data_IF_768322946367
#
_entry.id   IF_768322946367
#
_cell.length_a   1.000
_cell.length_b   1.000
_cell.length_c   1.000
_cell.angle_alpha   90.00
_cell.angle_beta   90.00
_cell.angle_gamma   90.00
#
_symmetry.space_group_name_H-M   'P 1'
#
loop_
_entity.id
_entity.type
_entity.pdbx_description
1 polymer ?
#
# COMPACT_ATOMS: atom_id res chain seq x y z
N UNK A 1 -12.71 -7.60 -22.87
CA UNK A 1 -11.33 -7.93 -22.51
C UNK A 1 -11.59 -8.34 -20.93
N UNK A 2 -11.36 -7.27 -20.54
CA UNK A 2 -11.19 -6.96 -18.78
C UNK A 2 -12.81 -7.94 -18.01
N UNK A 3 -13.65 -7.46 -18.41
CA UNK A 3 -15.07 -8.00 -18.17
C UNK A 3 -15.17 -9.39 -17.84
N UNK A 4 -14.63 -9.88 -19.15
CA UNK A 4 -14.68 -11.71 -19.39
C UNK A 4 -13.74 -12.42 -18.76
N UNK A 5 -12.61 -11.25 -18.08
CA UNK A 5 -11.36 -12.09 -17.25
C UNK A 5 -12.18 -11.80 -16.38
N UNK A 6 -12.49 -11.31 -15.73
CA UNK A 6 -13.50 -10.88 -14.28
C UNK A 6 -14.76 -11.80 -14.05
N UNK A 7 -15.15 -12.19 -14.52
CA UNK A 7 -15.73 -12.91 -14.83
C UNK A 7 -15.44 -14.71 -15.29
N UNK A 8 -14.89 -14.59 -15.77
CA UNK A 8 -14.04 -16.27 -15.29
C UNK A 8 -13.21 -16.65 -14.18
N UNK A 9 -12.90 -15.25 -13.96
CA UNK A 9 -11.98 -15.26 -11.91
C UNK A 9 -12.86 -15.68 -11.19
N UNK A 10 -14.44 -14.86 -11.68
CA UNK A 10 -15.42 -15.57 -10.60
C UNK A 10 -16.22 -16.88 -10.47
N UNK A 11 -16.12 -16.85 -11.76
CA UNK A 11 -16.57 -18.60 -11.66
C UNK A 11 -15.44 -19.37 -11.40
N UNK A 12 -13.86 -19.25 -11.12
CA UNK A 12 -13.27 -20.26 -11.09
C UNK A 12 -13.16 -20.33 -9.49
N UNK A 13 -13.62 -18.93 -8.69
CA UNK A 13 -13.41 -18.82 -7.30
C UNK A 13 -14.52 -19.34 -6.62
N UNK A 14 -16.06 -19.63 -6.92
CA UNK A 14 -17.18 -20.31 -6.47
C UNK A 14 -17.15 -21.46 -6.93
N UNK A 15 -16.12 -21.78 -7.85
CA UNK A 15 -15.99 -23.43 -8.20
C UNK A 15 -14.77 -23.93 -7.70
N UNK A 16 -14.33 -23.32 -6.61
CA UNK A 16 -12.89 -24.14 -6.59
C UNK A 16 -13.08 -24.59 -5.17
N UNK A 17 -12.47 -25.49 -4.59
CA UNK A 17 -12.36 -26.14 -3.44
C UNK A 17 -11.79 -25.44 -2.58
N UNK A 18 -12.72 -24.84 -1.37
CA UNK A 18 -11.77 -23.77 -0.55
C UNK A 18 -12.10 -22.59 -0.50
N UNK A 19 -13.09 -21.94 -0.77
CA UNK A 19 -13.85 -20.93 -0.57
C UNK A 19 -13.57 -20.42 0.74
N UNK A 20 -13.86 -21.06 2.32
CA UNK A 20 -13.65 -20.49 3.32
C UNK A 20 -12.40 -21.94 3.91
N UNK A 21 -11.51 -21.52 4.95
CA UNK A 21 -11.45 -22.82 5.36
C UNK A 21 -11.29 -22.91 7.15
N UNK A 22 -11.28 -23.70 7.46
CA UNK A 22 -12.32 -24.07 9.01
C UNK A 22 -11.52 -24.72 9.53
N UNK A 23 -10.61 -24.47 10.48
CA UNK A 23 -10.10 -25.22 11.63
C UNK A 23 -10.72 -25.57 13.37
N UNK A 24 -10.21 -26.47 13.50
CA UNK A 24 -10.51 -26.99 15.05
C UNK A 24 -9.73 -25.91 15.79
N UNK A 25 -8.52 -25.96 16.14
CA UNK A 25 -7.73 -24.82 16.69
C UNK A 25 -7.09 -24.21 15.82
N UNK A 26 -6.16 -23.06 16.45
CA UNK A 26 -5.35 -22.03 16.25
C UNK A 26 -4.18 -22.67 14.85
N UNK A 27 -3.72 -23.95 15.58
CA UNK A 27 -2.42 -24.77 14.70
C UNK A 27 -2.98 -25.55 14.29
N UNK A 28 -4.33 -26.29 13.86
CA UNK A 28 -4.73 -27.42 13.55
C UNK A 28 -4.68 -27.18 11.75
N UNK A 29 -4.45 -27.94 10.96
CA UNK A 29 -4.47 -27.72 9.47
C UNK A 29 -5.80 -27.29 9.08
N UNK A 30 -6.12 -26.43 8.02
CA UNK A 30 -7.59 -26.26 7.86
C UNK A 30 -7.74 -26.66 6.81
N UNK A 31 -9.25 -27.49 7.11
CA UNK A 31 -10.33 -28.16 6.41
C UNK A 31 -10.79 -26.81 5.68
N UNK A 32 -10.84 -27.40 4.05
CA UNK A 32 -11.21 -26.41 2.90
C UNK A 32 -12.56 -26.47 3.07
N UNK A 33 -13.54 -25.78 2.73
CA UNK A 33 -15.09 -25.70 2.69
C UNK A 33 -15.46 -24.54 1.45
N UNK A 34 -16.23 -25.46 0.47
CA UNK A 34 -16.51 -24.70 -0.46
C UNK A 34 -17.60 -23.55 -0.50
N UNK A 35 -18.10 -22.95 -1.71
CA UNK A 35 -18.90 -21.88 -1.57
C UNK A 35 -20.37 -22.34 -1.48
N UNK A 36 -20.69 -23.68 -1.97
CA UNK A 36 -21.70 -24.58 -2.00
C UNK A 36 -22.22 -24.74 -0.37
N UNK A 37 -21.07 -25.32 0.06
CA UNK A 37 -21.33 -25.91 1.29
C UNK A 37 -21.57 -25.01 2.32
N UNK A 38 -20.89 -24.06 2.42
CA UNK A 38 -20.80 -22.37 3.17
C UNK A 38 -21.97 -21.85 3.17
N UNK A 39 -22.91 -21.69 1.95
CA UNK A 39 -24.15 -20.82 1.67
C UNK A 39 -24.42 -21.89 0.00
N UNK A 40 -25.55 -22.66 -0.13
CA UNK A 40 -26.46 -22.74 -1.77
C UNK A 40 -26.90 -21.81 -1.78
N UNK A 41 -27.40 -21.15 -1.23
CA UNK A 41 -28.18 -19.75 -1.77
C UNK A 41 -27.27 -18.78 -2.00
N UNK A 42 -25.98 -18.25 -1.35
CA UNK A 42 -24.96 -17.50 -1.82
C UNK A 42 -24.08 -18.01 -3.34
N UNK A 43 -23.90 -19.60 -3.34
CA UNK A 43 -23.49 -19.80 -4.60
C UNK A 43 -24.17 -19.54 -5.43
N UNK A 44 -25.74 -19.33 -5.80
CA UNK A 44 -26.69 -19.67 -6.41
C UNK A 44 -27.22 -17.51 -6.84
N UNK A 45 -26.92 -17.13 -5.89
CA UNK A 45 -26.86 -15.33 -6.31
C UNK A 45 -25.84 -15.23 -7.06
N UNK A 46 -23.94 -15.62 -6.64
CA UNK A 46 -23.16 -15.53 -7.13
C UNK A 46 -23.08 -16.31 -8.95
N UNK A 47 -24.07 -17.06 -8.94
CA UNK A 47 -24.11 -17.61 -10.42
C UNK A 47 -24.82 -16.58 -11.24
N UNK A 48 -26.36 -15.95 -10.30
CA UNK A 48 -27.18 -15.30 -11.25
C UNK A 48 -26.50 -13.42 -11.52
N UNK A 49 -25.27 -13.08 -10.29
CA UNK A 49 -24.57 -11.92 -10.59
C UNK A 49 -23.83 -11.92 -11.60
N UNK A 50 -23.30 -13.22 -11.87
CA UNK A 50 -22.15 -13.57 -12.95
C UNK A 50 -23.35 -12.93 -14.17
N UNK A 51 -24.46 -13.96 -14.02
CA UNK A 51 -24.89 -13.87 -15.32
C UNK A 51 -25.43 -12.49 -16.03
N UNK A 52 -26.27 -11.46 -14.73
CA UNK A 52 -26.63 -10.18 -14.68
C UNK A 52 -25.05 -9.11 -15.19
N UNK A 53 -24.20 -9.88 -14.86
CA UNK A 53 -22.52 -8.92 -15.18
C UNK A 53 -22.68 -8.88 -16.90
N UNK A 54 -22.46 -10.77 -17.12
CA UNK A 54 -21.97 -10.66 -18.44
C UNK A 54 -23.34 -9.88 -19.29
N UNK A 55 -24.43 -10.05 -18.92
CA UNK A 55 -25.57 -9.28 -19.71
C UNK A 55 -25.27 -7.78 -20.46
N UNK A 56 -25.01 -7.32 -19.10
CA UNK A 56 -25.04 -5.90 -18.90
C UNK A 56 -23.65 -5.51 -19.31
N UNK A 57 -22.84 -6.62 -20.34
CA UNK A 57 -21.53 -6.21 -20.53
C UNK A 57 -21.41 -6.15 -21.97
N UNK A 58 -22.79 -6.73 -22.44
CA UNK A 58 -23.18 -7.18 -23.96
C UNK A 58 -23.39 -5.66 -24.19
N UNK A 59 -24.63 -4.91 -23.52
CA UNK A 59 -25.52 -3.53 -23.91
C UNK A 59 -24.60 -2.33 -23.49
N UNK A 60 -23.16 -2.59 -23.29
CA UNK A 60 -22.10 -1.55 -23.26
C UNK A 60 -22.42 -0.62 -21.97
N UNK A 61 -23.36 -0.89 -20.92
CA UNK A 61 -23.57 -0.19 -19.66
C UNK A 61 -22.53 -0.38 -18.73
N UNK A 62 -21.19 0.36 -18.83
CA UNK A 62 -20.17 -0.04 -18.14
C UNK A 62 -20.16 0.47 -16.69
N UNK A 63 -20.98 1.53 -16.13
CA UNK A 63 -21.15 1.59 -15.01
C UNK A 63 -22.01 0.62 -13.97
N UNK A 64 -23.03 0.07 -14.85
CA UNK A 64 -23.75 -0.75 -14.26
C UNK A 64 -23.03 -2.19 -13.84
N UNK A 65 -21.78 -2.43 -14.73
CA UNK A 65 -21.57 -4.18 -14.70
C UNK A 65 -20.19 -3.23 -14.10
N UNK A 66 -19.43 -2.37 -13.56
CA UNK A 66 -18.25 -1.96 -12.72
C UNK A 66 -19.28 -1.56 -11.30
N UNK A 67 -20.30 -1.38 -11.01
CA UNK A 67 -21.03 -1.33 -9.59
C UNK A 67 -21.21 -2.61 -9.53
N UNK A 68 -22.05 -3.36 -10.26
CA UNK A 68 -22.24 -4.98 -9.53
C UNK A 68 -20.73 -5.85 -9.35
N UNK A 69 -19.53 -5.21 -10.50
CA UNK A 69 -18.60 -6.18 -10.46
C UNK A 69 -17.74 -5.34 -8.82
N UNK A 70 -17.91 -4.52 -8.31
CA UNK A 70 -17.39 -3.74 -7.32
C UNK A 70 -18.94 -4.19 -5.93
N UNK A 71 -19.72 -4.54 -6.04
CA UNK A 71 -20.44 -5.47 -5.07
C UNK A 71 -20.10 -6.93 -5.12
N UNK A 72 -19.52 -7.58 -6.31
CA UNK A 72 -18.98 -9.34 -5.76
C UNK A 72 -18.56 -9.48 -4.31
N UNK A 73 -17.22 -9.09 -4.04
CA UNK A 73 -16.13 -9.32 -2.66
C UNK A 73 -17.31 -8.52 -1.71
N UNK A 74 -17.88 -7.83 -1.79
CA UNK A 74 -19.23 -7.28 -0.49
C UNK A 74 -20.13 -8.03 -0.65
N UNK A 75 -20.32 -8.92 -1.36
CA UNK A 75 -21.29 -9.84 -1.01
C UNK A 75 -20.22 -11.25 -0.88
N UNK A 76 -19.76 -11.36 -1.14
CA UNK A 76 -18.18 -12.54 -0.85
C UNK A 76 -18.29 -12.28 0.86
N UNK A 77 -17.46 -11.21 1.11
CA UNK A 77 -17.60 -11.28 2.90
C UNK A 77 -19.00 -11.24 3.50
N UNK A 78 -20.13 -10.59 2.93
CA UNK A 78 -21.47 -10.59 3.52
C UNK A 78 -22.15 -12.14 3.47
N UNK A 79 -22.05 -12.90 2.60
CA UNK A 79 -22.36 -14.22 2.74
C UNK A 79 -21.05 -15.14 3.84
N UNK A 80 -20.08 -14.81 3.79
CA UNK A 80 -18.99 -15.10 4.85
C UNK A 80 -18.88 -14.81 6.13
N UNK A 81 -19.51 -13.64 6.60
CA UNK A 81 -20.05 -12.72 7.47
C UNK A 81 -21.31 -14.00 8.80
N UNK A 82 -22.23 -13.97 7.56
CA UNK A 82 -23.26 -14.72 8.14
C UNK A 82 -23.10 -16.13 8.77
N UNK A 83 -22.39 -16.85 8.11
CA UNK A 83 -21.90 -18.29 7.46
C UNK A 83 -21.31 -18.37 9.32
N UNK A 84 -19.83 -17.58 9.28
CA UNK A 84 -18.54 -18.27 9.93
C UNK A 84 -19.19 -17.95 11.32
N UNK A 85 -19.77 -17.24 11.50
CA UNK A 85 -20.63 -17.34 13.33
C UNK A 85 -20.94 -18.89 13.37
N UNK A 86 -21.86 -19.00 12.61
CA UNK A 86 -22.58 -20.52 12.83
C UNK A 86 -21.81 -21.80 12.33
N UNK A 87 -20.52 -21.97 11.76
CA UNK A 87 -19.45 -22.62 11.00
C UNK A 87 -18.47 -23.21 13.06
N UNK A 88 -18.13 -22.09 13.01
CA UNK A 88 -17.74 -21.85 13.91
C UNK A 88 -18.45 -22.07 15.59
N UNK A 89 -19.58 -22.19 15.44
CA UNK A 89 -20.17 -22.62 16.79
C UNK A 89 -20.49 -24.28 16.67
N UNK A 90 -20.42 -24.85 15.27
CA UNK A 90 -20.66 -26.41 14.56
C UNK A 90 -19.63 -26.64 15.22
N UNK A 91 -18.48 -26.47 15.01
CA UNK A 91 -16.68 -27.18 14.98
C UNK A 91 -16.04 -27.18 16.38
N UNK A 92 -16.78 -25.85 17.15
CA UNK A 92 -16.45 -25.74 18.78
C UNK A 92 -15.65 -24.42 19.08
N UNK A 93 -15.43 -24.32 20.03
CA UNK A 93 -15.04 -23.04 20.73
C UNK A 93 -13.80 -21.99 20.36
N UNK A 94 -12.35 -23.11 19.95
CA UNK A 94 -11.31 -22.58 19.44
C UNK A 94 -11.64 -22.50 18.14
N UNK A 95 -13.03 -22.70 17.46
CA UNK A 95 -12.16 -23.00 16.13
C UNK A 95 -12.45 -21.74 15.48
N UNK A 96 -11.68 -21.66 14.25
CA UNK A 96 -11.25 -20.56 13.03
C UNK A 96 -11.94 -20.52 11.81
N UNK A 97 -12.54 -19.55 11.49
CA UNK A 97 -13.24 -19.76 10.16
C UNK A 97 -11.86 -18.35 9.35
N UNK A 98 -11.44 -18.85 8.38
CA UNK A 98 -10.77 -18.07 7.74
C UNK A 98 -10.86 -17.73 6.02
N UNK A 99 -10.43 -16.63 5.57
CA UNK A 99 -10.75 -16.18 4.05
C UNK A 99 -9.98 -17.26 3.35
N UNK A 100 -10.20 -18.65 2.70
CA UNK A 100 -9.41 -18.88 1.92
C UNK A 100 -9.20 -18.59 0.41
N UNK A 101 -8.43 -19.55 -0.83
CA UNK A 101 -8.12 -19.19 -1.83
C UNK A 101 -9.55 -18.45 -2.90
N UNK A 102 -10.83 -19.14 -2.96
CA UNK A 102 -12.13 -18.84 -3.18
C UNK A 102 -12.39 -17.05 -3.00
N UNK A 103 -12.48 -17.34 -1.83
CA UNK A 103 -12.81 -15.67 -1.02
C UNK A 103 -11.99 -14.77 -1.63
N UNK A 104 -10.68 -14.78 -1.51
CA UNK A 104 -9.46 -13.88 -2.52
C UNK A 104 -10.08 -13.69 -4.18
N UNK A 105 -9.86 -14.77 -4.84
CA UNK A 105 -10.11 -14.18 -6.27
C UNK A 105 -11.42 -14.05 -6.43
N UNK A 106 -12.22 -14.51 -5.35
CA UNK A 106 -13.58 -13.38 -5.66
C UNK A 106 -13.34 -11.82 -5.58
N UNK A 107 -12.65 -11.39 -4.56
CA UNK A 107 -12.16 -9.97 -4.45
C UNK A 107 -11.46 -9.55 -5.40
N UNK A 108 -10.65 -10.68 -6.18
CA UNK A 108 -10.13 -10.17 -7.48
C UNK A 108 -10.60 -10.18 -8.44
N UNK A 109 -11.50 -10.65 -8.66
CA UNK A 109 -12.47 -10.47 -9.85
C UNK A 109 -13.14 -9.23 -9.48
N UNK A 110 -13.60 -8.76 -8.62
CA UNK A 110 -14.58 -7.70 -8.62
C UNK A 110 -13.48 -6.53 -8.93
N UNK A 111 -11.89 -6.67 -8.24
CA UNK A 111 -11.28 -5.37 -9.10
C UNK A 111 -11.08 -5.59 -10.38
N UNK A 112 -10.93 -6.46 -11.27
CA UNK A 112 -10.99 -6.66 -12.17
C UNK A 112 -12.15 -6.26 -13.61
N UNK A 113 -13.27 -6.23 -12.41
CA UNK A 113 -14.41 -5.44 -13.24
C UNK A 113 -14.42 -4.13 -12.88
N UNK A 114 -14.26 -3.63 -11.68
CA UNK A 114 -14.25 -2.26 -11.62
C UNK A 114 -13.41 -1.15 -12.22
N UNK A 115 -12.02 -2.13 -12.41
CA UNK A 115 -10.71 -1.35 -13.19
C UNK A 115 -11.10 -1.38 -14.77
N UNK A 116 -11.93 -2.65 -15.25
CA UNK A 116 -12.10 -2.55 -16.71
C UNK A 116 -13.36 -1.26 -17.00
N UNK A 117 -14.28 -1.26 -16.23
CA UNK A 117 -15.45 -0.28 -16.22
C UNK A 117 -15.08 1.25 -16.20
N UNK A 118 -13.62 1.39 -14.91
CA UNK A 118 -13.22 2.70 -14.80
C UNK A 118 -12.63 2.96 -16.12
N UNK A 119 -11.92 2.10 -16.72
CA UNK A 119 -11.38 2.49 -17.93
C UNK A 119 -12.04 2.96 -18.66
N UNK A 120 -13.34 2.25 -18.80
CA UNK A 120 -14.47 2.70 -19.93
C UNK A 120 -14.95 4.23 -19.71
N UNK A 121 -15.22 4.95 -18.01
CA UNK A 121 -15.48 5.96 -17.55
C UNK A 121 -14.25 7.06 -17.47
N UNK A 122 -13.74 7.27 -18.36
CA UNK A 122 -12.85 8.17 -18.28
C UNK A 122 -13.24 9.61 -18.56
N UNK A 123 -14.02 10.26 -18.99
CA UNK A 123 -15.00 11.38 -19.11
C UNK A 123 -15.65 11.52 -18.03
N UNK A 124 -16.05 10.39 -16.90
CA UNK A 124 -16.94 10.42 -15.73
C UNK A 124 -16.45 10.08 -14.35
N UNK A 125 -15.76 11.19 -13.96
CA UNK A 125 -14.80 11.23 -12.94
C UNK A 125 -15.14 10.61 -11.93
N UNK A 126 -16.59 11.37 -11.56
CA UNK A 126 -17.53 11.63 -10.62
C UNK A 126 -18.09 9.38 -10.22
N UNK A 127 -18.71 9.57 -11.69
CA UNK A 127 -19.13 7.74 -11.67
C UNK A 127 -18.22 6.97 -11.21
N UNK A 128 -16.98 6.98 -11.89
CA UNK A 128 -15.21 6.20 -11.79
C UNK A 128 -14.83 6.00 -10.39
N UNK A 129 -15.63 7.36 -9.52
CA UNK A 129 -15.04 7.31 -8.22
C UNK A 129 -16.53 6.42 -6.79
N UNK A 130 -17.63 6.66 -7.81
CA UNK A 130 -18.52 5.66 -7.21
C UNK A 130 -18.32 4.24 -7.17
N UNK A 131 -17.70 3.66 -8.48
CA UNK A 131 -17.15 2.52 -8.51
C UNK A 131 -16.54 1.87 -7.45
N UNK A 132 -15.61 2.80 -7.10
CA UNK A 132 -14.74 2.22 -5.65
C UNK A 132 -15.11 2.22 -4.40
N UNK A 133 -15.64 3.79 -3.86
CA UNK A 133 -16.09 4.58 -2.55
C UNK A 133 -17.56 3.36 -2.44
N UNK A 134 -18.42 3.35 -3.17
CA UNK A 134 -19.65 2.07 -2.80
C UNK A 134 -19.03 1.05 -2.08
N UNK A 135 -18.45 0.04 -2.62
CA UNK A 135 -18.12 -1.08 -2.30
C UNK A 135 -16.81 -0.94 -0.79
N UNK A 136 -15.70 -0.28 -0.96
CA UNK A 136 -15.20 0.59 0.21
C UNK A 136 -16.07 0.69 1.21
N UNK A 137 -16.88 1.74 1.27
CA UNK A 137 -18.02 2.29 1.95
C UNK A 137 -18.68 0.50 2.33
N UNK A 138 -19.11 0.01 2.18
CA UNK A 138 -20.07 -1.12 2.49
C UNK A 138 -19.39 -2.38 3.27
N UNK A 139 -17.81 -2.55 2.74
CA UNK A 139 -17.32 -3.51 3.49
C UNK A 139 -16.78 -2.57 5.05
N UNK A 140 -16.30 -1.36 5.11
CA UNK A 140 -16.25 -0.57 6.29
C UNK A 140 -17.20 -0.59 6.56
N UNK A 141 -18.35 -0.75 6.23
CA UNK A 141 -20.03 -0.71 7.05
C UNK A 141 -19.98 -1.92 7.85
N UNK A 142 -19.70 -3.17 7.18
CA UNK A 142 -19.98 -4.49 7.47
C UNK A 142 -18.88 -5.32 8.71
N UNK A 143 -17.36 -4.05 8.29
CA UNK A 143 -16.31 -3.93 10.12
C UNK A 143 -17.15 -3.52 11.30
N UNK A 144 -17.41 -2.28 10.67
CA UNK A 144 -17.75 -1.64 11.98
C UNK A 144 -19.07 -2.18 12.42
N UNK A 145 -20.21 -2.31 11.77
CA UNK A 145 -21.29 -3.29 12.63
C UNK A 145 -21.15 -4.73 13.33
N UNK A 146 -19.49 -4.93 13.16
CA UNK A 146 -19.45 -6.55 13.50
C UNK A 146 -19.65 -7.60 12.82
N UNK A 147 -20.31 -7.40 11.78
CA UNK A 147 -21.01 -8.55 10.35
C UNK A 147 -19.45 -9.39 10.40
N UNK A 148 -18.60 -8.89 10.51
CA UNK A 148 -17.59 -9.99 10.14
C UNK A 148 -16.67 -10.52 11.47
N UNK A 149 -17.09 -10.06 12.45
CA UNK A 149 -16.55 -10.59 14.09
C UNK A 149 -16.30 -12.49 14.13
N UNK A 150 -17.14 -13.13 13.52
CA UNK A 150 -17.09 -14.17 13.16
C UNK A 150 -15.95 -15.08 12.49
N UNK A 151 -15.07 -14.17 11.81
CA UNK A 151 -13.81 -14.43 11.09
C UNK A 151 -12.80 -14.49 12.17
N UNK A 152 -11.53 -15.38 11.85
CA UNK A 152 -10.22 -15.45 12.65
C UNK A 152 -9.39 -14.08 12.72
N UNK A 153 -9.13 -13.22 11.55
CA UNK A 153 -8.88 -12.08 11.52
C UNK A 153 -9.26 -10.77 12.68
N UNK A 154 -10.84 -11.34 12.60
CA UNK A 154 -11.55 -10.36 13.31
C UNK A 154 -11.38 -10.74 14.49
N UNK A 155 -10.67 -12.00 15.28
CA UNK A 155 -10.98 -12.53 16.50
C UNK A 155 -9.42 -12.24 17.00
N UNK A 156 -8.57 -12.45 15.90
CA UNK A 156 -7.21 -12.05 16.46
C UNK A 156 -6.95 -10.65 16.60
N UNK A 157 -7.72 -9.76 15.59
CA UNK A 157 -7.38 -8.04 16.43
C UNK A 157 -8.23 -7.91 17.40
N UNK A 158 -9.36 -8.53 17.91
CA UNK A 158 -10.28 -8.37 19.14
C UNK A 158 -9.08 -8.58 20.28
N UNK A 159 -8.32 -9.83 20.22
CA UNK A 159 -7.61 -9.97 21.23
C UNK A 159 -6.27 -9.12 21.38
N UNK A 160 -5.54 -8.54 20.17
CA UNK A 160 -4.76 -7.64 20.30
C UNK A 160 -4.53 -6.34 19.95
N UNK A 161 -6.23 -5.45 19.94
CA UNK A 161 -6.36 -4.29 19.74
C UNK A 161 -6.05 -3.13 19.92
N UNK A 162 -4.93 -3.22 21.32
CA UNK A 162 -3.97 -2.29 21.94
C UNK A 162 -2.89 -1.76 21.39
N UNK A 163 -2.29 -3.73 20.96
CA UNK A 163 -1.05 -3.66 20.40
C UNK A 163 -1.09 -3.24 18.88
N UNK A 164 -2.39 -3.47 18.25
CA UNK A 164 -2.60 -3.17 16.63
C UNK A 164 -2.63 -1.67 16.09
N UNK A 165 -3.21 -0.85 17.70
CA UNK A 165 -2.84 0.63 17.28
C UNK A 165 -1.74 1.20 17.62
N UNK A 166 -0.96 0.27 18.39
CA UNK A 166 0.84 0.88 18.74
C UNK A 166 1.53 0.88 18.31
N UNK A 167 1.53 -0.61 17.11
CA UNK A 167 2.22 -1.08 16.19
C UNK A 167 1.64 -0.58 14.64
N UNK A 168 0.31 0.14 14.65
CA UNK A 168 -0.22 1.00 13.43
C UNK A 168 0.78 2.39 13.09
N UNK A 169 0.64 2.68 14.68
CA UNK A 169 1.57 4.35 14.50
C UNK A 169 3.07 4.07 14.90
N UNK A 170 3.67 3.22 15.05
CA UNK A 170 4.86 3.08 15.34
C UNK A 170 5.29 2.79 13.47
N UNK A 171 4.63 1.81 13.08
CA UNK A 171 4.89 1.95 11.54
C UNK A 171 4.47 2.96 11.15
N UNK A 172 3.55 4.40 11.02
CA UNK A 172 3.60 5.35 10.36
C UNK A 172 4.56 6.35 11.07
N UNK A 173 5.16 6.06 11.99
CA UNK A 173 6.49 7.18 12.60
C UNK A 173 7.70 6.56 11.81
N UNK A 174 7.69 5.45 11.26
CA UNK A 174 9.07 4.91 11.25
C UNK A 174 9.05 5.40 9.54
N UNK A 175 8.00 4.98 8.85
CA UNK A 175 7.70 5.00 7.00
C UNK A 175 7.68 6.80 7.13
N UNK A 176 6.95 7.61 7.89
CA UNK A 176 6.69 8.98 7.42
C UNK A 176 8.42 9.39 7.91
N UNK A 177 9.16 9.27 9.28
CA UNK A 177 10.10 9.65 9.53
C UNK A 177 11.28 9.35 8.11
N UNK A 178 11.58 8.47 8.07
CA UNK A 178 12.35 7.92 6.82
C UNK A 178 11.70 8.52 6.01
N UNK A 179 10.58 9.07 5.15
CA UNK A 179 10.18 9.70 3.99
C UNK A 179 11.04 11.51 4.20
N UNK A 180 10.43 11.77 5.62
CA UNK A 180 10.42 12.74 5.61
C UNK A 180 12.09 13.20 5.70
N UNK A 181 13.17 12.40 6.34
CA UNK A 181 14.26 12.76 6.40
C UNK A 181 14.79 12.61 5.61
N UNK A 182 14.49 11.33 4.42
CA UNK A 182 14.74 11.11 2.83
C UNK A 182 14.94 12.33 2.12
N UNK A 183 13.57 12.85 2.40
CA UNK A 183 13.19 14.36 1.48
C UNK A 183 14.34 15.56 1.68
N UNK A 184 14.78 15.38 3.01
CA UNK A 184 15.06 16.45 3.79
C UNK A 184 16.57 16.37 3.15
N UNK A 185 16.87 15.57 3.14
CA UNK A 185 18.53 14.82 2.29
C UNK A 185 18.37 14.46 1.03
N UNK A 186 17.27 14.03 0.15
CA UNK A 186 17.41 13.84 -0.93
C UNK A 186 17.27 14.81 -2.43
N UNK A 187 16.37 15.82 -1.66
CA UNK A 187 16.19 17.17 -2.39
C UNK A 187 16.97 17.34 -3.03
N UNK A 188 18.02 17.98 -1.61
CA UNK A 188 19.03 18.82 -1.66
C UNK A 188 20.06 18.33 -2.31
N UNK A 189 20.53 16.73 -2.09
CA UNK A 189 21.25 15.81 -3.07
C UNK A 189 20.97 15.60 -4.55
N UNK A 190 19.82 15.87 -5.20
CA UNK A 190 19.45 16.22 -6.27
C UNK A 190 19.77 17.85 -7.09
N UNK A 191 19.68 18.62 -6.56
CA UNK A 191 19.93 20.02 -6.48
C UNK A 191 21.98 19.97 -6.87
N UNK A 192 22.21 19.74 -6.00
CA UNK A 192 23.85 19.75 -6.09
C UNK A 192 24.13 18.96 -7.13
N UNK A 193 23.22 17.84 -7.12
CA UNK A 193 23.64 16.82 -8.44
C UNK A 193 23.93 17.75 -9.96
N UNK A 194 22.48 17.97 -9.88
CA UNK A 194 22.08 19.41 -11.49
C UNK A 194 22.85 20.06 -11.32
N UNK A 195 23.67 20.93 -10.53
CA UNK A 195 24.81 22.23 -10.52
C UNK A 195 26.14 21.58 -10.94
N UNK A 196 26.29 20.53 -10.25
CA UNK A 196 27.71 19.91 -10.83
C UNK A 196 28.15 18.66 -11.12
N UNK A 197 28.63 18.57 -12.25
CA UNK A 197 28.90 17.07 -13.01
C UNK A 197 30.03 16.34 -11.84
N UNK A 198 30.25 17.24 -10.86
CA UNK A 198 31.29 16.64 -10.21
C UNK A 198 30.74 15.70 -9.57
N UNK A 199 30.06 16.21 -8.83
CA UNK A 199 28.76 15.69 -7.33
C UNK A 199 28.05 14.92 -8.02
N UNK A 200 27.59 15.14 -8.78
CA UNK A 200 26.57 14.47 -9.83
C UNK A 200 27.20 12.86 -9.94
N UNK A 201 28.30 12.10 -10.12
CA UNK A 201 28.80 10.53 -10.36
C UNK A 201 28.91 10.04 -9.23
N UNK A 202 29.46 11.24 -7.97
CA UNK A 202 29.42 10.13 -6.59
C UNK A 202 28.35 10.36 -5.88
N UNK A 203 27.43 11.15 -5.93
CA UNK A 203 25.76 10.83 -5.58
C UNK A 203 24.70 9.94 -6.13
N UNK A 204 25.03 9.77 -7.71
CA UNK A 204 23.98 9.02 -7.71
C UNK A 204 24.74 6.88 -7.71
N UNK A 205 26.81 7.07 -7.89
CA UNK A 205 27.18 6.11 -6.91
C UNK A 205 26.61 5.69 -6.09
N UNK A 206 26.21 6.13 -4.79
CA UNK A 206 26.28 6.01 -3.55
C UNK A 206 24.77 5.24 -3.24
N UNK A 207 23.57 6.87 -4.07
CA UNK A 207 22.06 6.20 -3.61
C UNK A 207 22.00 5.02 -4.82
N UNK A 208 22.42 4.92 -5.85
CA UNK A 208 22.25 3.20 -6.22
C UNK A 208 22.73 2.47 -5.95
N UNK A 209 24.35 2.36 -5.01
CA UNK A 209 24.72 0.99 -3.93
C UNK A 209 23.74 0.69 -3.03
N UNK A 210 22.86 2.36 -2.49
CA UNK A 210 22.09 1.73 -1.11
C UNK A 210 21.13 0.83 -1.48
N UNK A 211 20.69 1.14 -2.65
CA UNK A 211 19.27 0.26 -3.13
C UNK A 211 19.81 -1.01 -3.66
N UNK A 212 21.05 -1.50 -4.17
CA UNK A 212 21.25 -2.77 -4.45
C UNK A 212 21.28 -3.97 -2.68
N UNK A 213 21.98 -3.06 -1.79
CA UNK A 213 21.71 -4.22 -0.66
C UNK A 213 20.60 -4.20 -0.28
N UNK A 214 20.16 -5.80 0.09
CA UNK A 214 18.70 -6.10 0.73
C UNK A 214 18.24 -5.46 1.74
N UNK A 215 17.70 -5.17 2.19
CA UNK A 215 16.80 -4.30 3.27
C UNK A 215 17.31 -5.10 4.40
N UNK A 216 17.04 -6.40 4.41
CA UNK A 216 17.26 -6.73 5.65
C UNK A 216 18.67 -6.97 5.83
N UNK A 217 19.54 -7.13 4.89
CA UNK A 217 20.76 -7.31 4.98
C UNK A 217 21.43 -5.58 5.25
N UNK A 218 20.96 -4.44 5.09
CA UNK A 218 21.47 -3.20 5.56
C UNK A 218 20.95 -3.00 6.58
N UNK A 219 19.72 -3.69 7.53
CA UNK A 219 19.63 -3.56 9.09
C UNK A 219 20.49 -4.32 9.68
N UNK A 220 20.87 -5.45 9.34
CA UNK A 220 21.90 -6.34 9.70
C UNK A 220 23.11 -5.71 9.91
N UNK A 221 24.03 -4.78 8.77
CA UNK A 221 25.07 -4.27 8.60
C UNK A 221 25.34 -2.71 9.61
N UNK A 222 23.80 -2.02 9.96
CA UNK A 222 23.98 -1.52 10.84
C UNK A 222 24.10 -1.56 12.17
N UNK A 223 23.77 -2.83 12.70
CA UNK A 223 23.72 -3.41 14.08
C UNK A 223 25.22 -2.77 14.79
N UNK A 224 26.30 -3.87 14.27
CA UNK A 224 27.45 -3.55 14.69
C UNK A 224 27.85 -2.19 14.72
N UNK A 225 28.10 -1.61 13.89
CA UNK A 225 28.31 -0.06 14.07
C UNK A 225 27.68 1.43 14.78
N UNK A 226 26.49 0.66 14.77
CA UNK A 226 25.64 0.94 15.58
C UNK A 226 25.59 0.89 17.56
N UNK A 227 25.67 -0.44 17.39
CA UNK A 227 26.10 -0.86 18.46
C UNK A 227 27.37 -0.41 19.53
N UNK A 228 28.09 -0.04 18.47
CA UNK A 228 30.22 0.17 19.11
C UNK A 228 29.39 1.68 19.40
N UNK A 229 28.93 2.59 18.28
CA UNK A 229 28.72 4.40 18.63
C UNK A 229 28.29 4.51 20.43
N UNK A 230 27.04 3.21 20.14
CA UNK A 230 26.21 3.15 21.70
C UNK A 230 26.54 3.04 22.60
N UNK A 231 27.50 2.38 22.89
CA UNK A 231 28.52 1.85 24.14
C UNK A 231 29.32 2.85 24.16
N UNK A 232 30.45 2.96 22.77
CA UNK A 232 31.30 4.58 23.07
C UNK A 232 30.80 5.59 23.57
N UNK A 233 29.89 5.90 23.23
CA UNK A 233 29.32 7.42 23.60
C UNK A 233 28.06 7.55 24.58
N UNK A 234 28.14 7.29 25.81
CA UNK A 234 26.53 7.01 26.44
C UNK A 234 25.70 8.16 25.97
N UNK A 235 25.97 9.42 25.52
CA UNK A 235 24.68 10.31 25.50
C UNK A 235 24.07 10.07 24.12
N UNK A 236 24.61 8.89 23.06
CA UNK A 236 23.84 8.47 21.85
C UNK A 236 22.67 7.64 22.26
N UNK A 237 23.35 6.86 23.55
CA UNK A 237 22.08 5.86 23.98
C UNK A 237 20.64 6.47 24.71
N UNK A 238 21.47 7.70 25.42
CA UNK A 238 19.89 8.51 25.91
C UNK A 238 19.69 8.81 24.82
N UNK A 239 19.54 9.23 23.71
CA UNK A 239 19.18 10.06 22.88
C UNK A 239 18.13 8.66 21.98
N UNK A 240 18.29 7.36 22.07
CA UNK A 240 17.88 6.03 21.89
C UNK A 240 18.44 5.23 20.87
N UNK A 241 19.52 5.84 20.74
CA UNK A 241 20.43 5.41 19.42
C UNK A 241 21.03 4.29 19.83
N UNK A 242 20.49 3.13 19.25
CA UNK A 242 20.95 1.40 19.59
C UNK A 242 21.30 0.27 18.20
N UNK A 243 21.77 -0.01 18.32
CA UNK A 243 22.22 -1.41 16.83
C UNK A 243 20.86 -1.99 16.80
N UNK A 244 20.32 -2.18 17.66
CA UNK A 244 18.82 -2.94 17.37
C UNK A 244 17.09 -1.79 17.68
N UNK A 245 16.83 -2.33 17.32
CA UNK A 245 15.20 -1.32 17.14
C UNK A 245 15.08 -0.42 15.81
N UNK A 246 14.30 0.59 16.66
CA UNK A 246 13.60 1.83 15.76
C UNK A 246 15.60 2.52 14.83
N UNK A 247 16.54 2.88 15.34
CA UNK A 247 17.54 3.28 14.95
C UNK A 247 18.24 2.91 13.51
N UNK A 248 18.40 1.76 13.83
CA UNK A 248 18.86 1.06 12.08
C UNK A 248 17.72 1.35 11.30
N UNK A 249 16.42 0.53 11.88
CA UNK A 249 15.50 0.72 10.71
C UNK A 249 15.41 2.26 9.96
N UNK A 250 15.22 3.30 10.32
CA UNK A 250 15.00 4.62 10.47
C UNK A 250 16.26 5.05 9.06
N UNK A 251 17.65 4.80 9.75
CA UNK A 251 18.52 5.01 8.88
C UNK A 251 18.45 4.11 7.85
N UNK A 252 18.28 2.95 7.84
CA UNK A 252 18.35 2.53 6.32
C UNK A 252 16.94 2.72 5.54
N UNK A 253 15.83 2.83 5.93
CA UNK A 253 14.73 3.47 5.17
C UNK A 253 15.33 4.99 4.57
N UNK A 254 15.72 5.66 5.49
CA UNK A 254 16.09 6.92 4.96
C UNK A 254 17.13 6.90 3.44
N UNK A 255 17.90 5.87 3.71
CA UNK A 255 18.76 6.18 2.78
C UNK A 255 18.12 4.98 1.67
N UNK A 256 17.44 4.28 1.84
CA UNK A 256 16.62 3.89 0.44
C UNK A 256 15.51 4.66 -0.19
N UNK A 257 15.06 5.93 0.62
CA UNK A 257 14.04 6.40 0.31
C UNK A 257 15.10 7.69 -0.67
N UNK A 258 16.79 7.93 -0.80
CA UNK A 258 17.14 8.53 -0.74
C UNK A 258 17.33 8.74 -2.35
N UNK A 259 17.39 7.51 -3.59
CA UNK A 259 17.33 7.93 -4.40
C UNK A 259 16.10 7.89 -5.19
N UNK A 260 14.70 7.66 -5.31
CA UNK A 260 13.80 7.64 -5.66
C UNK A 260 13.68 9.56 -5.71
N UNK A 261 13.53 10.13 -4.59
CA UNK A 261 14.04 11.61 -4.21
C UNK A 261 14.84 12.17 -4.76
N UNK A 262 16.39 11.40 -5.13
CA UNK A 262 17.15 12.65 -5.57
C UNK A 262 17.40 12.35 -6.62
N UNK A 263 16.80 11.09 -7.60
CA UNK A 263 16.85 11.00 -8.80
C UNK A 263 15.60 11.67 -9.73
N UNK A 264 14.23 11.79 -9.34
CA UNK A 264 13.31 12.31 -9.58
C UNK A 264 13.51 14.09 -9.50
N UNK A 265 14.51 14.53 -8.25
CA UNK A 265 14.59 16.04 -8.41
C UNK A 265 15.65 16.67 -9.46
N UNK A 266 16.57 15.75 -9.73
CA UNK A 266 17.84 15.74 -10.64
C UNK A 266 17.34 15.60 -11.95
N UNK A 267 16.32 14.89 -12.19
CA UNK A 267 15.59 14.82 -13.65
C UNK A 267 14.74 15.75 -13.61
N UNK A 268 13.93 16.04 -12.74
CA UNK A 268 12.89 17.62 -13.48
C UNK A 268 13.60 18.99 -13.28
N UNK A 269 14.29 19.05 -12.09
CA UNK A 269 15.54 20.00 -12.61
C UNK A 269 16.37 20.53 -13.94
N UNK A 270 16.68 18.75 -14.87
CA UNK A 270 17.42 18.83 -15.94
C UNK A 270 16.48 19.48 -17.16
N UNK A 271 15.23 18.83 -16.74
CA UNK A 271 14.58 19.22 -17.91
C UNK A 271 13.42 20.61 -18.50
N UNK A 272 14.13 21.46 -17.37
CA UNK A 272 13.62 22.82 -17.62
C UNK A 272 14.12 23.28 -18.79
N UNK A 273 13.75 24.02 -19.76
CA UNK A 273 14.33 24.46 -20.64
C UNK A 273 15.12 26.07 -20.32
N UNK A 274 16.02 25.96 -21.16
CA UNK A 274 16.96 26.80 -20.93
C UNK A 274 16.86 28.45 -21.32
N UNK A 275 16.04 28.53 -22.21
CA UNK A 275 15.02 29.78 -22.56
C UNK A 275 14.41 30.36 -21.08
N UNK A 276 13.46 29.32 -20.16
CA UNK A 276 13.05 29.85 -19.68
C UNK A 276 14.00 30.44 -18.27
N UNK A 277 15.24 29.76 -18.16
CA UNK A 277 16.43 29.94 -17.03
C UNK A 277 16.85 31.33 -17.57
N UNK A 278 17.54 31.63 -18.89
CA UNK A 278 18.01 33.17 -19.48
C UNK A 278 16.88 33.98 -19.38
N UNK A 279 15.76 33.81 -19.68
CA UNK A 279 14.82 35.23 -19.41
C UNK A 279 14.43 35.66 -17.83
N UNK A 280 14.37 34.94 -16.89
CA UNK A 280 14.93 34.76 -15.62
C UNK A 280 16.16 35.86 -15.36
N UNK A 281 17.62 35.17 -15.97
CA UNK A 281 18.34 35.69 -15.78
C UNK A 281 18.41 37.15 -16.47
N UNK A 282 18.13 37.47 -17.88
CA UNK A 282 18.02 38.86 -18.74
C UNK A 282 16.62 39.60 -17.66
N UNK A 283 15.75 39.52 -16.90
CA UNK A 283 15.38 40.06 -16.13
C UNK A 283 16.10 40.21 -14.29
N UNK A 284 17.50 40.07 -14.83
CA UNK A 284 18.26 40.69 -13.30
C UNK A 284 17.84 39.50 -12.13
N UNK A 285 17.16 38.25 -12.54
CA UNK A 285 16.91 37.48 -11.18
C UNK A 285 17.93 36.64 -10.54
N UNK A 286 18.58 37.11 -9.35
CA UNK A 286 19.74 36.30 -9.10
C UNK A 286 19.64 34.60 -8.64
N UNK A 287 20.22 33.97 -8.48
CA UNK A 287 20.64 32.43 -8.85
C UNK A 287 19.45 31.87 -7.73
N UNK A 288 19.21 32.07 -6.45
CA UNK A 288 18.73 31.84 -5.50
C UNK A 288 17.17 32.10 -5.83
N UNK A 289 16.76 33.02 -6.51
CA UNK A 289 15.77 33.87 -7.39
C UNK A 289 15.03 33.06 -8.23
N UNK A 290 16.06 32.55 -9.45
CA UNK A 290 15.79 31.13 -10.49
C UNK A 290 15.36 29.83 -9.77
N UNK A 291 16.41 29.37 -8.55
CA UNK A 291 16.03 28.57 -7.88
C UNK A 291 14.39 28.40 -7.33
N UNK A 292 14.09 29.39 -6.59
CA UNK A 292 13.14 29.03 -5.75
C UNK A 292 11.34 29.76 -6.85
N UNK A 293 12.07 30.40 -7.40
CA UNK A 293 10.42 31.45 -8.45
C UNK A 293 10.26 30.31 -9.65
N UNK A 294 11.58 29.70 -10.31
CA UNK A 294 11.80 29.27 -11.47
C UNK A 294 11.65 27.58 -11.46
N UNK A 295 13.01 27.25 -11.06
CA UNK A 295 12.86 26.48 -11.13
C UNK A 295 12.32 25.01 -10.21
N UNK A 296 12.28 25.43 -8.84
CA UNK A 296 11.64 24.43 -7.84
C UNK A 296 10.04 24.50 -8.30
N UNK A 297 9.10 25.69 -8.37
CA UNK A 297 7.84 25.47 -9.01
C UNK A 297 7.86 24.58 -10.24
N UNK A 298 8.20 24.71 -10.77
CA UNK A 298 8.40 23.95 -12.21
C UNK A 298 8.63 22.01 -12.28
N UNK A 299 9.53 22.46 -11.43
CA UNK A 299 10.01 20.79 -10.91
C UNK A 299 9.27 19.87 -9.51
N UNK A 300 8.65 21.19 -8.90
CA UNK A 300 7.70 20.27 -7.74
C UNK A 300 6.74 18.94 -8.05
N UNK A 301 5.98 18.84 -9.22
CA UNK A 301 5.13 18.00 -9.44
C UNK A 301 6.42 16.44 -9.70
N UNK A 302 6.88 16.44 -10.21
CA UNK A 302 8.04 15.19 -10.35
C UNK A 302 9.16 14.98 -9.36
N UNK A 303 9.33 16.08 -8.21
CA UNK A 303 9.60 15.87 -6.71
C UNK A 303 9.16 15.28 -6.10
N UNK A 304 7.76 15.43 -5.99
CA UNK A 304 6.40 14.83 -5.18
C UNK A 304 6.42 13.55 -5.67
N UNK A 305 6.17 13.17 -7.21
CA UNK A 305 6.52 12.15 -7.65
C UNK A 305 7.77 11.16 -7.23
N UNK A 306 8.37 11.33 -7.07
CA UNK A 306 9.97 11.33 -5.96
C UNK A 306 9.43 10.65 -5.03
N UNK A 307 8.97 11.49 -4.11
CA UNK A 307 8.80 11.33 -3.04
C UNK A 307 7.36 10.28 -2.65
N UNK A 308 6.92 10.27 -3.34
CA UNK A 308 4.88 9.59 -3.35
C UNK A 308 5.89 7.68 -3.93
N UNK A 309 6.96 8.09 -4.52
CA UNK A 309 7.30 5.97 -4.88
C UNK A 309 8.26 6.37 -3.23
N UNK A 310 9.16 7.00 -2.99
CA UNK A 310 9.87 6.75 -0.98
C UNK A 310 9.30 6.51 -0.25
N UNK A 311 7.54 6.88 -0.64
CA UNK A 311 6.79 6.65 1.02
C UNK A 311 6.04 5.60 0.57
N UNK A 312 5.38 5.23 -0.56
CA UNK A 312 5.44 3.70 -0.77
C UNK A 312 6.52 2.91 -0.58
N UNK A 313 7.40 2.94 -0.72
CA UNK A 313 8.70 2.08 -0.33
C UNK A 313 8.70 2.02 0.95
N UNK A 314 9.08 3.16 1.66
CA UNK A 314 9.06 3.20 3.15
C UNK A 314 7.99 2.33 4.05
N UNK A 315 6.32 2.71 3.83
CA UNK A 315 5.55 1.82 4.04
C UNK A 315 5.43 0.15 3.96
N UNK A 316 6.25 -0.10 2.51
CA UNK A 316 6.51 -1.72 2.22
C UNK A 316 7.45 -2.42 3.21
N UNK A 317 8.69 -1.43 3.46
CA UNK A 317 9.86 -2.02 4.23
C UNK A 317 10.04 -1.53 5.31
N UNK A 318 9.05 -1.13 5.50
CA UNK A 318 8.95 -0.88 7.63
C UNK A 318 8.41 -2.48 7.85
N UNK A 319 7.68 -2.73 7.16
CA UNK A 319 6.98 -4.15 7.61
C UNK A 319 8.92 -5.01 7.86
N UNK A 320 9.50 -5.29 7.18
CA UNK A 320 11.09 -5.70 7.93
C UNK A 320 11.75 -5.30 8.62
N UNK A 321 11.50 -3.85 9.09
CA UNK A 321 12.01 -3.51 10.60
C UNK A 321 11.49 -4.13 11.47
N UNK A 322 10.47 -4.77 11.61
CA UNK A 322 10.37 -5.75 13.24
C UNK A 322 11.37 -6.81 13.06
N UNK A 323 12.08 -7.53 11.72
CA UNK A 323 12.69 -8.37 12.27
C UNK A 323 13.77 -7.65 13.15
N UNK A 324 14.24 -6.68 13.13
CA UNK A 324 15.03 -6.08 14.19
C UNK A 324 14.90 -5.23 15.36
N UNK A 325 13.48 -5.78 15.71
CA UNK A 325 12.82 -5.26 17.02
C UNK A 325 12.45 -4.02 16.84
N UNK A 326 12.42 -3.53 15.41
CA UNK A 326 11.90 -1.97 15.28
C UNK A 326 9.96 -1.65 15.75
N UNK A 327 9.64 -2.99 15.69
CA UNK A 327 8.02 -2.93 15.96
C UNK A 327 7.58 -2.62 14.37
N UNK A 328 6.25 -2.22 14.51
CA UNK A 328 5.31 -1.43 13.50
C UNK A 328 4.53 -3.33 12.55
N UNK A 329 3.30 -2.76 11.75
CA UNK A 329 2.59 -3.66 11.72
C UNK A 329 3.25 -4.92 10.93
N UNK A 330 4.74 -5.38 10.52
CA UNK A 330 5.46 -6.33 10.48
C UNK A 330 5.68 -7.22 11.36
N UNK A 331 5.35 -6.90 12.75
CA UNK A 331 5.35 -7.51 14.31
C UNK A 331 4.15 -8.88 13.91
N UNK A 332 3.16 -8.76 13.30
CA UNK A 332 1.95 -9.30 13.31
C UNK A 332 2.24 -10.46 11.67
N UNK A 333 2.77 -9.66 10.94
CA UNK A 333 3.14 -10.72 9.26
C UNK A 333 4.30 -11.97 10.03
N UNK A 334 5.11 -11.50 10.58
CA UNK A 334 6.44 -12.30 11.30
C UNK A 334 5.83 -13.29 12.02
N UNK A 335 4.86 -12.74 13.07
CA UNK A 335 4.86 -13.66 14.56
C UNK A 335 3.98 -14.90 13.63
N UNK A 336 2.96 -14.06 12.29
CA UNK A 336 1.64 -15.23 12.23
C UNK A 336 2.66 -16.17 11.27
N UNK A 337 3.66 -16.23 10.45
CA UNK A 337 4.65 -16.45 9.41
C UNK A 337 5.21 -17.67 10.35
N UNK A 338 5.76 -17.38 11.93
CA UNK A 338 6.16 -18.57 12.77
C UNK A 338 5.62 -19.48 13.24
N UNK A 339 4.19 -18.63 13.81
CA UNK A 339 3.21 -19.53 14.22
C UNK A 339 2.19 -20.66 13.05
N UNK A 340 2.96 -20.46 12.29
CA UNK A 340 1.67 -21.12 10.66
C UNK A 340 0.30 -20.42 11.22
N UNK A 341 0.11 -19.33 11.83
CA UNK A 341 -1.06 -18.60 11.78
C UNK A 341 -1.88 -17.63 10.68
N UNK A 342 -2.03 -17.54 9.84
CA UNK A 342 -2.58 -16.87 8.34
C UNK A 342 -3.16 -15.72 8.70
N UNK A 343 -4.10 -16.07 9.88
CA UNK A 343 -5.12 -14.76 10.51
C UNK A 343 -4.10 -13.92 11.11
N UNK A 344 -2.86 -13.65 11.50
CA UNK A 344 -2.55 -12.97 12.25
C UNK A 344 -1.50 -12.68 11.03
N UNK A 345 -0.91 -13.02 10.35
CA UNK A 345 -0.55 -12.49 8.80
C UNK A 345 -1.21 -11.40 8.69
N UNK A 346 -2.47 -12.00 8.26
CA UNK A 346 -3.84 -11.44 7.16
C UNK A 346 -4.10 -9.62 8.30
N UNK A 347 -3.73 -10.20 8.97
CA UNK A 347 -4.03 -8.93 10.53
C UNK A 347 -2.65 -8.05 10.13
N UNK A 348 -2.06 -8.28 9.62
CA UNK A 348 -0.42 -7.36 9.60
C UNK A 348 -0.80 -6.96 8.39
N UNK A 349 -0.96 -7.92 7.18
CA UNK A 349 -0.25 -7.34 6.08
C UNK A 349 -1.61 -6.42 5.19
N UNK A 350 -2.85 -6.88 5.52
CA UNK A 350 -3.77 -6.21 5.12
C UNK A 350 -4.11 -4.44 5.38
N UNK A 351 -4.04 -4.27 6.47
CA UNK A 351 -3.72 -2.65 7.10
C UNK A 351 -2.06 -2.25 5.95
N UNK A 352 -1.25 -2.97 6.12
CA UNK A 352 0.13 -2.44 5.16
C UNK A 352 -0.46 -2.08 4.37
N UNK A 353 -0.92 -3.17 3.14
CA UNK A 353 -1.06 -2.75 1.65
C UNK A 353 -2.53 -1.31 2.07
N UNK A 354 -3.57 -1.56 2.68
CA UNK A 354 -4.16 -0.35 2.87
C UNK A 354 -3.63 1.09 3.40
N UNK A 355 -2.98 1.34 4.02
CA UNK A 355 -1.33 2.24 4.57
C UNK A 355 -0.91 2.45 3.48
N UNK A 356 -0.30 2.05 2.19
CA UNK A 356 0.24 2.11 0.91
C UNK A 356 -0.82 2.64 -0.13
N UNK A 357 -1.98 1.91 -0.13
CA UNK A 357 -2.98 2.84 -0.87
C UNK A 357 -3.36 4.69 -0.68
N UNK A 358 -3.43 4.46 0.56
CA UNK A 358 -3.99 6.03 1.27
C UNK A 358 -2.84 6.67 1.01
N UNK A 359 -1.84 6.40 1.10
CA UNK A 359 -0.46 7.38 1.07
C UNK A 359 -0.62 7.65 -0.32
N UNK A 360 -0.56 6.34 -1.35
CA UNK A 360 -0.40 6.73 -2.75
C UNK A 360 -1.42 8.02 -3.32
N UNK A 361 -2.56 7.56 -2.85
CA UNK A 361 -4.22 8.29 -2.89
C UNK A 361 -3.75 9.61 -2.33
N UNK A 362 -3.14 9.89 -1.35
CA UNK A 362 -2.92 11.10 -0.97
C UNK A 362 -1.79 12.01 -1.86
N UNK A 363 -0.78 11.43 -1.49
CA UNK A 363 0.39 11.66 -2.40
C UNK A 363 -0.13 12.13 -3.84
N UNK A 364 -1.12 11.45 -4.61
CA UNK A 364 -1.39 11.86 -5.87
C UNK A 364 -2.33 13.17 -5.67
N UNK A 365 -3.49 13.60 -4.79
CA UNK A 365 -3.96 14.43 -4.41
C UNK A 365 -3.27 15.55 -4.33
N UNK A 366 -2.48 15.30 -3.61
CA UNK A 366 -1.08 16.35 -3.08
C UNK A 366 -0.26 16.93 -4.37
N UNK A 367 0.13 15.90 -5.06
CA UNK A 367 0.64 16.54 -6.70
C UNK A 367 -0.29 17.50 -7.57
N UNK A 368 -1.22 16.82 -7.33
CA UNK A 368 -2.76 17.34 -8.39
C UNK A 368 -3.24 19.18 -7.83
N UNK A 369 -2.79 19.00 -6.38
CA UNK A 369 -2.88 20.52 -5.83
C UNK A 369 -2.12 21.37 -5.82
N UNK A 370 -0.96 20.98 -5.89
CA UNK A 370 0.83 22.17 -5.62
C UNK A 370 1.52 21.81 -7.10
N UNK A 371 0.13 21.35 -8.20
CA UNK A 371 0.92 21.23 -9.94
C UNK A 371 0.32 22.84 -10.11
N UNK A 372 1.38 23.52 -10.36
CA UNK A 372 1.14 25.14 -11.29
C UNK A 372 0.22 24.83 -12.32
N UNK A 373 -0.89 25.39 -12.47
CA UNK A 373 -1.76 25.66 -13.75
C UNK A 373 -1.31 25.64 -15.29
N UNK A 374 -0.51 26.20 -15.64
CA UNK A 374 0.63 26.03 -16.34
C UNK A 374 0.96 24.96 -17.24
N UNK A 375 1.37 24.09 -15.90
CA UNK A 375 1.83 22.87 -16.51
C UNK A 375 1.32 21.73 -16.93
N UNK A 376 -0.69 21.93 -16.71
CA UNK A 376 -1.66 20.87 -17.12
C UNK A 376 -2.17 21.34 -17.79
N UNK A 377 -1.65 22.65 -18.87
CA UNK A 377 -2.27 22.62 -19.99
C UNK A 377 -1.40 21.94 -20.99
N UNK A 378 -0.24 21.89 -21.00
CA UNK A 378 0.36 21.28 -22.21
C UNK A 378 0.16 19.54 -22.33
N UNK A 379 -0.05 19.29 -21.50
CA UNK A 379 -0.46 17.24 -21.61
C UNK A 379 -2.01 16.93 -22.19
N UNK A 380 -2.50 18.09 -22.27
CA UNK A 380 -3.76 18.33 -22.97
C UNK A 380 -3.54 18.40 -24.49
N UNK A 381 -2.56 18.74 -25.21
CA UNK A 381 -2.43 18.42 -26.33
C UNK A 381 -1.72 17.28 -26.86
#
# INVERSE_FOLDING_TARGET
MMTLTGLVVMSISISIPGFLSVRETRISAGLPVNLLDVSPVGFLFFVLLGTAIFSLSLTRHSFYTGLLGGLVPVAGFFVTGLRATAIAAEVGPFSRVSPAAGLWLLVFSGYVLVFGARKKLKDRRELAALLVLVPISLTLLMLVSGHLNGLSIMKEFANRRTRFFEETARHLIIAGGAVFFGSLIGIPLGILAKRSNRVEKPVFAFVNFMQTIPSVALFGLLIAPLSYLSRSIPFLRQLGISGIGWTPAMIALVLYSLLPITRNTYASLKTIPHDTIEAGIGMGMSRLQILSKIEIPMALPVVLAGVRTAAIQAVGNTTMAALIGAGGLGVFVFQGLGQAAMDLVLLGALPIVALALIVDSFMQLLIALLTPRGLVMEEGK
#
